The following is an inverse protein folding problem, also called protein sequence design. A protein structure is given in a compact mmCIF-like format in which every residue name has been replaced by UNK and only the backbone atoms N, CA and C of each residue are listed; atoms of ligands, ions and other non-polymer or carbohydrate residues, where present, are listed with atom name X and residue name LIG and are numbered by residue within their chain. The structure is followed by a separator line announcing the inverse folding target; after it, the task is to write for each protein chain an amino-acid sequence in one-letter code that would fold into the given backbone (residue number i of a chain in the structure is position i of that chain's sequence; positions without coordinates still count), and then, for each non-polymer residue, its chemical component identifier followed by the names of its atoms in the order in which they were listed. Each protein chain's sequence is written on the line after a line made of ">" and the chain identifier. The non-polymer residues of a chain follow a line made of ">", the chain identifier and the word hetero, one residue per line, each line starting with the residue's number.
data_IF_950870666788
#
_entry.id   IF_950870666788
#
_cell.length_a   1.000
_cell.length_b   1.000
_cell.length_c   1.000
_cell.angle_alpha   90.00
_cell.angle_beta   90.00
_cell.angle_gamma   90.00
#
_symmetry.space_group_name_H-M   'P 1'
#
loop_
_entity.id
_entity.type
_entity.pdbx_description
1 polymer ?
#
# COMPACT_ATOMS: atom_id res chain seq x y z
N UNK A 1 15.56 -13.79 3.80
CA UNK A 1 13.75 -14.23 4.55
C UNK A 1 13.08 -13.20 4.61
N UNK A 2 12.26 -12.70 4.31
CA UNK A 2 11.29 -11.70 4.29
C UNK A 2 10.75 -11.38 5.45
N UNK A 3 10.78 -10.72 6.52
CA UNK A 3 10.19 -10.17 7.54
C UNK A 3 8.30 -9.53 7.07
N UNK A 4 7.32 -10.02 7.19
CA UNK A 4 6.18 -9.27 6.97
C UNK A 4 5.89 -8.15 7.77
N UNK A 5 5.32 -7.04 6.68
CA UNK A 5 5.04 -5.91 7.73
C UNK A 5 3.80 -6.19 8.94
N UNK A 6 3.52 -7.03 8.81
CA UNK A 6 2.72 -7.70 10.25
C UNK A 6 3.60 -7.98 11.64
N UNK A 7 4.77 -7.90 11.43
CA UNK A 7 5.46 -7.87 12.75
C UNK A 7 6.07 -6.46 12.84
N UNK A 8 5.77 -6.15 13.92
CA UNK A 8 6.19 -4.51 14.82
C UNK A 8 7.97 -4.36 14.37
N UNK A 9 8.04 -2.93 14.43
CA UNK A 9 9.72 -2.60 14.48
C UNK A 9 9.98 -2.76 15.82
N UNK A 10 9.50 -2.65 16.42
CA UNK A 10 9.62 -2.75 17.90
C UNK A 10 9.90 -4.30 18.63
N UNK A 11 9.25 -5.25 17.91
CA UNK A 11 9.37 -6.41 17.74
C UNK A 11 11.22 -6.73 17.83
N UNK A 12 11.18 -5.89 15.88
CA UNK A 12 12.83 -6.69 15.59
C UNK A 12 13.80 -5.72 16.28
N UNK A 13 13.48 -4.59 17.13
CA UNK A 13 14.55 -4.21 18.06
C UNK A 13 15.07 -4.44 19.42
N UNK A 14 13.90 -5.19 19.78
CA UNK A 14 14.14 -6.02 21.03
C UNK A 14 14.79 -7.16 21.03
N UNK A 15 14.56 -7.93 19.49
CA UNK A 15 15.80 -9.28 19.11
C UNK A 15 16.79 -9.02 18.88
N UNK A 16 16.83 -7.96 18.28
CA UNK A 16 18.27 -7.35 17.46
C UNK A 16 19.37 -6.91 19.30
N UNK A 17 20.32 -7.66 18.67
CA UNK A 17 21.66 -7.70 19.40
C UNK A 17 22.14 -6.30 19.92
N UNK A 18 22.15 -5.92 20.87
CA UNK A 18 23.13 -4.60 21.15
C UNK A 18 24.14 -5.14 20.93
N UNK A 19 25.27 -3.24 20.44
CA UNK A 19 26.65 -3.16 20.57
C UNK A 19 27.00 -4.07 21.18
N UNK A 20 27.23 -3.35 22.54
CA UNK A 20 27.89 -4.01 23.10
C UNK A 20 27.42 -6.09 23.39
N UNK A 21 26.66 -6.20 23.14
CA UNK A 21 26.49 -7.94 23.13
C UNK A 21 27.45 -8.20 21.72
N UNK A 22 27.10 -7.70 20.60
CA UNK A 22 28.27 -8.13 19.69
C UNK A 22 29.86 -8.12 19.86
N UNK A 23 30.45 -7.25 21.02
CA UNK A 23 31.53 -7.46 21.70
C UNK A 23 32.04 -8.53 22.60
N UNK A 24 31.40 -9.21 22.78
CA UNK A 24 31.71 -10.30 23.59
C UNK A 24 32.26 -11.08 22.99
N UNK A 25 33.44 -11.89 23.34
CA UNK A 25 34.25 -12.57 22.84
C UNK A 25 34.02 -13.97 22.02
N UNK A 26 32.33 -14.47 22.92
CA UNK A 26 31.58 -15.57 22.51
C UNK A 26 30.99 -15.48 20.76
N UNK A 27 31.18 -13.72 20.76
CA UNK A 27 29.73 -13.41 19.41
C UNK A 27 31.18 -12.98 18.40
N UNK A 28 32.48 -13.05 18.41
CA UNK A 28 33.66 -13.25 16.89
C UNK A 28 33.17 -14.41 16.34
N UNK A 29 33.20 -15.58 17.08
CA UNK A 29 33.18 -16.99 15.82
C UNK A 29 31.86 -17.27 16.46
N UNK A 30 30.71 -17.13 16.47
CA UNK A 30 29.77 -17.74 16.37
C UNK A 30 29.02 -18.00 14.78
N UNK A 31 28.68 -19.16 15.06
CA UNK A 31 28.38 -19.60 13.25
C UNK A 31 26.49 -18.93 13.17
N UNK A 32 25.81 -19.02 14.03
CA UNK A 32 24.47 -18.90 14.11
C UNK A 32 24.02 -17.84 14.55
N UNK A 33 23.46 -16.65 13.59
CA UNK A 33 22.93 -15.85 13.80
C UNK A 33 21.86 -15.27 13.36
N UNK A 34 20.51 -15.81 14.63
CA UNK A 34 19.05 -16.09 14.41
C UNK A 34 18.89 -15.03 14.12
N UNK A 35 19.32 -13.42 14.49
CA UNK A 35 19.05 -12.09 13.73
C UNK A 35 19.63 -11.67 12.61
N UNK A 36 19.95 -12.63 11.73
CA UNK A 36 20.86 -12.56 10.52
C UNK A 36 19.40 -12.76 9.36
N UNK A 37 18.68 -12.10 8.59
CA UNK A 37 17.45 -12.46 8.23
C UNK A 37 18.02 -12.37 6.20
N UNK A 38 19.48 -12.34 6.39
CA UNK A 38 19.93 -12.30 5.17
C UNK A 38 20.38 -13.51 4.78
N UNK A 39 20.31 -14.48 5.63
CA UNK A 39 21.01 -15.90 5.04
C UNK A 39 20.12 -16.43 3.92
N UNK A 40 18.95 -16.43 3.76
CA UNK A 40 18.52 -16.85 2.57
C UNK A 40 18.78 -16.32 0.76
N UNK A 41 19.36 -15.16 1.19
CA UNK A 41 19.74 -14.07 -0.21
C UNK A 41 20.18 -15.08 -1.36
N UNK A 42 21.08 -16.00 -1.24
CA UNK A 42 22.02 -16.96 -2.00
C UNK A 42 21.12 -17.76 -2.51
N UNK A 43 19.50 -18.16 -1.70
CA UNK A 43 18.99 -19.36 -1.69
C UNK A 43 17.64 -19.16 -2.98
N UNK A 44 17.68 -20.09 -3.84
CA UNK A 44 16.42 -19.65 -4.52
C UNK A 44 15.00 -19.47 -4.28
N UNK A 45 14.21 -18.51 -4.37
CA UNK A 45 12.98 -18.19 -3.61
C UNK A 45 12.02 -19.48 -3.78
N UNK A 46 11.17 -19.84 -2.80
CA UNK A 46 10.19 -20.58 -2.41
C UNK A 46 9.37 -20.61 -3.53
N UNK A 47 8.56 -22.45 -3.79
CA UNK A 47 7.81 -22.36 -4.90
C UNK A 47 6.38 -21.34 -4.88
N UNK A 48 5.31 -21.44 -3.61
CA UNK A 48 4.90 -20.21 -2.91
C UNK A 48 5.28 -19.28 -3.55
N UNK A 49 6.59 -18.51 -3.26
CA UNK A 49 7.01 -17.17 -3.10
C UNK A 49 6.40 -16.82 -5.21
N UNK A 50 7.17 -17.85 -5.49
CA UNK A 50 7.39 -17.38 -7.14
C UNK A 50 5.46 -17.90 -7.52
N UNK A 51 4.61 -18.25 -7.07
CA UNK A 51 3.23 -18.53 -7.63
C UNK A 51 2.69 -17.21 -7.04
N UNK A 52 3.13 -16.99 -5.87
CA UNK A 52 2.54 -15.47 -5.48
C UNK A 52 2.93 -13.97 -6.87
N UNK A 53 4.31 -14.74 -6.77
CA UNK A 53 4.38 -13.10 -7.99
C UNK A 53 3.84 -13.31 -8.92
N UNK A 54 3.61 -14.64 -9.89
CA UNK A 54 3.16 -14.31 -11.08
C UNK A 54 1.43 -14.22 -10.92
N UNK A 55 0.90 -14.42 -9.65
CA UNK A 55 -0.18 -14.13 -9.37
C UNK A 55 -0.96 -12.71 -9.42
N UNK A 56 0.56 -11.75 -8.65
CA UNK A 56 0.74 -9.92 -8.65
C UNK A 56 0.89 -9.39 -9.57
N UNK A 57 2.00 -10.44 -11.01
CA UNK A 57 2.06 -9.72 -12.49
C UNK A 57 0.83 -9.65 -13.22
N UNK A 58 -0.08 -10.76 -12.59
CA UNK A 58 -1.20 -10.83 -13.30
C UNK A 58 -2.73 -10.78 -12.79
N UNK A 59 -2.97 -9.83 -11.84
CA UNK A 59 -3.31 -9.29 -10.61
C UNK A 59 -5.01 -9.02 -11.01
N UNK A 60 -5.13 -8.55 -12.30
CA UNK A 60 -6.53 -7.62 -12.68
C UNK A 60 -7.14 -9.18 -14.09
N UNK A 61 -6.26 -10.36 -13.86
CA UNK A 61 -6.87 -11.39 -14.90
C UNK A 61 -7.27 -12.37 -13.63
N UNK A 62 -6.87 -12.61 -12.41
CA UNK A 62 -6.86 -13.58 -11.48
C UNK A 62 -7.30 -13.38 -9.90
N UNK A 63 -7.39 -12.37 -9.92
CA UNK A 63 -7.83 -11.44 -8.37
C UNK A 63 -9.40 -12.67 -7.71
N UNK A 64 -10.02 -13.13 -9.11
CA UNK A 64 -10.83 -14.12 -8.43
C UNK A 64 -10.52 -15.42 -7.31
N UNK A 65 -8.96 -15.86 -7.52
CA UNK A 65 -8.44 -16.59 -6.98
C UNK A 65 -8.06 -15.86 -4.79
N UNK A 66 -8.27 -14.61 -4.60
CA UNK A 66 -7.80 -13.88 -3.63
C UNK A 66 -8.74 -14.86 -2.27
N UNK A 67 -9.89 -15.24 -2.59
CA UNK A 67 -10.88 -15.56 -1.43
C UNK A 67 -10.40 -17.09 -1.05
N UNK A 68 -9.68 -17.28 -2.13
CA UNK A 68 -9.49 -19.37 -2.03
C UNK A 68 -7.79 -19.17 -1.12
N UNK A 69 -7.01 -18.28 -0.78
CA UNK A 69 -5.57 -17.76 -0.81
C UNK A 69 -5.96 -17.77 1.03
N UNK A 70 -4.92 -18.29 2.00
CA UNK A 70 -4.68 -18.30 3.26
C UNK A 70 -4.28 -17.02 3.37
N UNK A 71 -4.43 -16.14 4.50
CA UNK A 71 -4.16 -14.70 5.01
C UNK A 71 -2.44 -14.30 4.82
N UNK A 72 -1.77 -15.44 5.30
CA UNK A 72 -0.50 -15.58 4.84
C UNK A 72 0.35 -14.42 3.56
N UNK A 73 -0.53 -15.39 2.31
CA UNK A 73 -0.19 -15.37 1.20
C UNK A 73 -0.64 -14.26 0.85
N UNK A 74 -2.18 -13.81 1.21
CA UNK A 74 -2.98 -12.40 1.32
C UNK A 74 -1.98 -11.03 1.48
N UNK A 75 -1.09 -10.98 2.96
CA UNK A 75 -0.50 -10.15 3.26
C UNK A 75 1.09 -10.25 2.31
N UNK A 76 1.04 -11.16 1.33
CA UNK A 76 2.25 -10.68 1.10
C UNK A 76 2.03 -10.12 -0.44
N UNK A 77 1.23 -10.74 -1.07
CA UNK A 77 0.23 -10.14 -2.53
C UNK A 77 0.18 -8.45 -2.02
N UNK A 78 -0.90 -7.96 -0.96
CA UNK A 78 -1.19 -6.69 -0.37
C UNK A 78 0.20 -5.44 -0.68
N UNK A 79 1.52 -6.79 0.08
CA UNK A 79 2.61 -5.99 -0.18
C UNK A 79 3.73 -5.78 -1.11
N UNK A 80 3.63 -6.38 -2.24
CA UNK A 80 4.12 -6.18 -3.27
C UNK A 80 3.34 -5.80 -4.58
N UNK A 81 1.66 -6.06 -4.43
CA UNK A 81 0.98 -5.36 -5.77
C UNK A 81 1.42 -3.67 -5.60
N UNK A 82 1.74 -3.70 -6.64
CA UNK A 82 2.05 -2.62 -7.79
C UNK A 82 0.82 -1.09 -7.50
N UNK A 83 1.46 -0.13 -6.37
CA UNK A 83 0.21 1.26 -6.60
C UNK A 83 0.00 1.77 -7.23
N UNK A 84 0.95 1.37 -8.55
CA UNK A 84 0.38 2.13 -10.15
C UNK A 84 -1.39 1.63 -10.91
N UNK A 85 -2.05 0.57 -10.10
CA UNK A 85 -2.87 -0.25 -10.67
C UNK A 85 -4.10 0.60 -10.61
N UNK A 86 -5.09 0.48 -11.92
CA UNK A 86 -6.18 1.41 -11.88
C UNK A 86 -6.88 1.54 -10.44
N UNK A 87 -7.84 2.41 -9.90
CA UNK A 87 -8.45 2.65 -8.78
C UNK A 87 -9.48 2.21 -8.72
N UNK A 88 -10.39 2.03 -9.95
CA UNK A 88 -11.50 0.90 -10.10
C UNK A 88 -11.52 -0.52 -9.67
N UNK A 89 -10.26 -1.04 -10.35
CA UNK A 89 -10.05 -2.19 -10.15
C UNK A 89 -9.24 -2.61 -8.64
N UNK A 90 -8.76 -1.71 -7.96
CA UNK A 90 -8.29 -2.31 -6.66
C UNK A 90 -9.00 -1.97 -5.19
N UNK A 91 -10.21 -0.25 -5.54
CA UNK A 91 -10.64 0.39 -4.50
C UNK A 91 -11.60 -1.03 -3.85
N UNK A 92 -12.24 -1.53 -4.58
CA UNK A 92 -13.61 -2.36 -4.03
C UNK A 92 -12.82 -4.04 -3.64
N UNK A 93 -11.93 -3.90 -4.28
CA UNK A 93 -11.40 -5.33 -4.11
C UNK A 93 -9.95 -5.69 -2.89
N UNK A 94 -9.18 -4.30 -2.48
CA UNK A 94 -8.01 -5.08 -1.63
C UNK A 94 -8.83 -4.26 -0.01
N UNK A 95 -8.79 -4.68 0.83
CA UNK A 95 -9.65 -4.52 2.63
C UNK A 95 -8.09 -3.05 2.81
N UNK A 96 -8.35 -2.26 3.62
CA UNK A 96 -7.93 -1.51 4.59
C UNK A 96 -6.45 -2.15 4.94
N UNK A 97 -5.17 -1.43 5.08
CA UNK A 97 -4.14 -2.07 5.38
C UNK A 97 -2.59 -1.59 4.33
N UNK A 98 -1.78 -2.48 4.41
CA UNK A 98 -0.79 -1.61 3.94
C UNK A 98 -0.48 -1.86 2.39
N UNK A 99 -0.88 -2.38 1.53
CA UNK A 99 -1.32 -1.41 0.38
C UNK A 99 -1.84 0.25 0.25
N UNK A 100 -2.94 0.28 0.91
CA UNK A 100 -3.20 1.90 1.26
C UNK A 100 -1.68 2.47 1.56
N UNK A 101 -1.63 1.97 2.73
CA UNK A 101 -0.42 3.06 2.88
C UNK A 101 0.42 2.94 2.05
N UNK A 102 1.34 2.07 1.31
CA UNK A 102 2.17 2.21 0.09
C UNK A 102 1.76 3.18 -0.81
N UNK A 103 0.66 2.74 -1.12
CA UNK A 103 -0.25 3.72 -2.83
C UNK A 103 -0.18 5.36 -2.06
N UNK A 104 -0.44 5.48 -0.46
CA UNK A 104 -0.75 6.99 -0.20
C UNK A 104 1.13 7.76 -0.24
N UNK A 105 1.52 6.96 0.81
CA UNK A 105 3.16 7.27 0.74
C UNK A 105 3.78 7.23 -0.98
N UNK A 106 3.39 6.80 -1.89
CA UNK A 106 4.24 6.62 -3.13
C UNK A 106 3.13 8.16 -3.86
N UNK A 107 1.92 8.69 -3.60
CA UNK A 107 1.14 9.44 -3.92
C UNK A 107 1.67 10.55 -3.66
N UNK A 108 1.77 11.22 -2.22
CA UNK A 108 1.69 12.11 -1.50
C UNK A 108 3.09 12.30 -0.79
N UNK A 109 4.41 11.57 -0.56
CA UNK A 109 5.43 11.72 0.13
C UNK A 109 5.27 12.17 1.33
N UNK A 110 5.02 11.88 2.29
CA UNK A 110 4.56 12.01 3.66
C UNK A 110 3.98 13.92 3.96
N UNK A 111 3.31 14.14 3.03
CA UNK A 111 2.41 15.19 3.43
C UNK A 111 0.98 14.95 4.37
N UNK A 112 0.98 14.28 4.49
CA UNK A 112 -0.42 13.79 4.52
C UNK A 112 -0.36 12.91 5.84
N UNK A 113 -0.86 12.90 7.63
CA UNK A 113 -1.77 12.36 8.24
C UNK A 113 -2.44 11.50 8.17
N UNK A 114 -2.47 10.13 8.89
CA UNK A 114 -3.69 9.00 8.76
C UNK A 114 -4.36 9.27 10.05
N UNK A 115 -4.08 9.98 10.80
CA UNK A 115 -4.65 10.13 11.68
C UNK A 115 -6.20 10.99 12.20
N UNK A 116 -6.02 12.30 10.97
CA UNK A 116 -7.31 12.54 10.01
C UNK A 116 -8.07 12.09 9.57
N UNK A 117 -8.15 10.68 9.22
CA UNK A 117 -9.04 9.70 8.64
C UNK A 117 -9.55 8.79 9.55
N UNK A 118 -9.06 8.34 10.55
CA UNK A 118 -9.93 7.54 11.44
C UNK A 118 -8.59 6.49 11.48
N UNK A 119 -7.65 6.69 11.36
CA UNK A 119 -6.68 5.43 10.89
C UNK A 119 -6.54 4.79 9.93
N UNK A 120 -7.43 4.64 9.00
CA UNK A 120 -7.85 4.41 7.23
C UNK A 120 -7.29 4.54 6.51
N UNK A 121 -5.87 4.10 5.82
CA UNK A 121 -4.99 4.79 4.58
C UNK A 121 -6.08 4.87 3.55
N UNK A 122 -7.00 3.78 3.51
CA UNK A 122 -7.78 3.06 2.04
C UNK A 122 -9.00 4.74 1.97
N UNK A 123 -9.68 4.86 3.63
CA UNK A 123 -9.89 6.09 3.66
C UNK A 123 -9.45 7.60 3.18
N UNK A 124 -8.31 7.80 3.54
CA UNK A 124 -7.30 8.98 2.98
C UNK A 124 -7.20 8.78 1.66
N UNK A 125 -6.67 7.09 1.25
CA UNK A 125 -6.37 7.49 -0.34
C UNK A 125 -7.94 7.68 -0.84
N UNK A 126 -8.97 7.56 -0.88
CA UNK A 126 -10.17 7.34 -1.41
C UNK A 126 -10.43 9.34 -1.39
N UNK A 127 -10.43 9.63 -0.03
CA UNK A 127 -10.40 11.21 0.27
C UNK A 127 -9.52 12.07 -0.52
N UNK A 128 -8.03 12.00 -0.75
CA UNK A 128 -7.29 13.01 -1.41
C UNK A 128 -7.31 12.81 -2.56
N UNK A 129 -7.71 11.43 -2.73
CA UNK A 129 -7.69 11.02 -4.98
C UNK A 129 -9.09 11.96 -5.31
N UNK A 130 -9.95 12.10 -4.25
CA UNK A 130 -11.48 12.78 -4.75
C UNK A 130 -11.12 14.10 -4.69
N UNK A 131 -10.76 14.71 -4.45
CA UNK A 131 -10.02 16.58 -3.72
C UNK A 131 -9.19 16.77 -5.04
N UNK A 132 -8.10 15.71 -5.14
CA UNK A 132 -7.19 16.11 -6.56
C UNK A 132 -8.21 15.88 -7.99
N UNK A 133 -9.31 14.91 -8.04
CA UNK A 133 -10.06 15.69 -9.27
C UNK A 133 -10.83 16.23 -8.99
N UNK A 134 -11.58 16.78 -8.03
CA UNK A 134 -12.48 18.19 -7.59
C UNK A 134 -11.86 19.28 -8.22
N UNK A 135 -10.75 19.63 -7.49
CA UNK A 135 -9.66 20.83 -7.61
C UNK A 135 -9.41 20.83 -9.46
N UNK A 136 -9.24 19.57 -10.17
CA UNK A 136 -8.90 19.60 -11.39
C UNK A 136 -9.78 20.00 -12.26
N UNK A 137 -10.99 19.57 -11.96
CA UNK A 137 -12.60 19.65 -12.93
C UNK A 137 -12.46 21.14 -13.63
N UNK A 138 -12.48 21.05 -14.79
CA UNK A 138 -12.63 22.32 -15.20
C UNK A 138 -14.23 22.62 -15.34
N UNK A 139 -14.56 23.76 -14.98
CA UNK A 139 -16.02 23.99 -15.25
C UNK A 139 -16.69 23.75 -16.70
N UNK A 140 -18.16 23.64 -17.00
CA UNK A 140 -18.76 23.68 -17.86
C UNK A 140 -18.06 22.67 -19.28
N UNK A 141 -17.33 21.68 -18.74
CA UNK A 141 -17.04 20.80 -19.79
C UNK A 141 -18.09 19.74 -19.07
N UNK A 142 -18.78 18.86 -21.08
CA UNK A 142 -19.47 18.15 -20.87
C UNK A 142 -19.44 16.56 -20.38
N UNK A 143 -18.62 16.28 -20.05
CA UNK A 143 -17.89 15.31 -19.83
C UNK A 143 -17.59 14.55 -18.85
N UNK A 144 -18.57 15.09 -17.76
CA UNK A 144 -18.29 14.97 -16.28
C UNK A 144 -18.68 13.32 -16.15
N UNK A 145 -18.81 12.59 -16.74
CA UNK A 145 -19.50 11.30 -16.51
C UNK A 145 -18.32 10.16 -15.78
N UNK A 146 -17.08 10.39 -16.28
CA UNK A 146 -15.37 9.41 -15.89
C UNK A 146 -15.70 9.97 -14.77
N UNK A 147 -15.72 11.29 -13.74
CA UNK A 147 -15.54 11.66 -12.56
C UNK A 147 -16.53 11.56 -11.45
N UNK A 148 -17.52 11.35 -12.09
CA UNK A 148 -19.39 10.97 -11.43
C UNK A 148 -18.87 9.50 -11.04
N UNK A 149 -18.30 8.60 -12.25
CA UNK A 149 -18.18 7.17 -12.12
C UNK A 149 -17.23 6.72 -10.81
N UNK A 150 -15.94 8.18 -10.54
CA UNK A 150 -14.95 7.40 -9.65
C UNK A 150 -15.73 8.32 -8.16
N UNK A 151 -16.15 9.64 -8.00
CA UNK A 151 -16.98 9.88 -7.02
C UNK A 151 -18.01 8.74 -6.63
N UNK A 152 -18.81 7.83 -7.58
CA UNK A 152 -19.23 7.19 -6.71
C UNK A 152 -18.90 6.04 -6.20
N UNK A 153 -17.52 5.56 -7.04
CA UNK A 153 -16.57 4.62 -6.35
C UNK A 153 -16.17 5.00 -5.20
N UNK A 154 -15.55 5.86 -4.98
CA UNK A 154 -15.12 6.37 -3.62
C UNK A 154 -15.98 6.85 -2.68
N UNK A 155 -16.89 7.03 -2.93
CA UNK A 155 -18.65 7.57 -1.74
C UNK A 155 -18.37 6.52 -0.51
N UNK A 156 -18.63 5.05 -0.45
CA UNK A 156 -18.53 4.56 0.16
C UNK A 156 -17.49 4.71 1.85
N UNK A 157 -15.93 5.50 1.48
CA UNK A 157 -14.54 5.61 1.81
C UNK A 157 -14.65 7.19 2.33
N UNK A 158 -15.56 7.83 1.63
CA UNK A 158 -15.53 9.64 1.69
C UNK A 158 -16.72 9.97 3.18
N UNK A 159 -16.05 10.17 4.17
CA UNK A 159 -16.98 11.33 5.21
C UNK A 159 -16.25 12.48 4.78
N UNK A 160 -15.35 13.43 4.27
CA UNK A 160 -14.55 14.94 4.29
C UNK A 160 -14.14 14.69 2.89
N UNK A 161 -14.41 16.20 2.61
CA UNK A 161 -13.49 16.68 1.75
C UNK A 161 -12.98 17.96 1.86
N UNK A 162 -11.59 18.01 1.59
CA UNK A 162 -10.70 19.42 1.60
C UNK A 162 -10.40 19.38 0.64
N UNK A 163 -11.63 20.95 -0.22
CA UNK A 163 -11.32 21.17 -1.43
C UNK A 163 -10.74 22.84 -0.99
N UNK A 164 -8.88 22.74 -1.93
CA UNK A 164 -8.41 24.18 -1.58
C UNK A 164 -8.51 25.28 -2.45
N UNK A 165 -8.18 24.49 -3.44
CA UNK A 165 -8.60 25.33 -5.05
C UNK A 165 -9.80 25.14 -6.04
N UNK A 166 -9.84 25.25 -6.85
CA UNK A 166 -10.84 24.87 -8.25
C UNK A 166 -10.44 25.88 -9.10
N UNK A 167 -10.78 24.86 -10.55
CA UNK A 167 -10.72 25.71 -11.83
C UNK A 167 -11.19 26.50 -12.26
N UNK A 168 -11.44 27.90 -12.72
CA UNK A 168 -11.95 28.94 -13.23
C UNK A 168 -12.72 28.41 -14.35
N UNK A 169 -13.82 29.26 -15.10
CA UNK A 169 -14.21 28.45 -16.06
C UNK A 169 -13.10 29.40 -17.09
N UNK A 170 -13.51 28.71 -18.77
CA UNK A 170 -12.24 28.71 -19.56
C UNK A 170 -13.51 30.49 -19.96
N UNK A 171 -12.61 31.88 -20.02
CA UNK A 171 -13.19 32.74 -20.89
C UNK A 171 -13.19 32.52 -22.03
N UNK A 172 -14.29 32.42 -23.07
CA UNK A 172 -14.45 32.34 -24.15
C UNK A 172 -14.11 33.69 -24.97
N UNK A 173 -12.89 33.16 -25.56
CA UNK A 173 -11.99 34.44 -26.49
C UNK A 173 -13.10 34.44 -27.85
#
# INVERSE_FOLDING_TARGET
>A
MRIPHTIPQNTLKAYCPSEQTLELAGEENRRIKAEDFSWDERMPPPLSRLCVQSLVDNFLEHYNVLPLLEPFHLDLIYEILPTSLPIESVLPLIPEGEYWRRRCLDTWSNKIDVSDYNDSWKCMFAECYLEGIIEKEEPYFEEWQDSLKIVNLCSPYVRRLVITQLQPPRVME
#
